data_IF_850341550547
#
_entry.id   IF_850341550547
#
_cell.length_a   1.000
_cell.length_b   1.000
_cell.length_c   1.000
_cell.angle_alpha   90.00
_cell.angle_beta   90.00
_cell.angle_gamma   90.00
#
_symmetry.space_group_name_H-M   'P 1'
#
loop_
_entity.id
_entity.type
_entity.pdbx_description
1 polymer ?
#
# COMPACT_ATOMS: atom_id res chain seq x y z
N UNK A 1 15.88 -8.11 -12.76
CA UNK A 1 17.20 -7.27 -11.83
C UNK A 1 16.66 -7.42 -10.44
N UNK A 2 15.26 -7.09 -10.27
CA UNK A 2 14.75 -6.53 -9.29
C UNK A 2 14.53 -7.89 -8.35
N UNK A 3 14.48 -9.06 -8.64
CA UNK A 3 14.90 -9.94 -7.44
C UNK A 3 15.97 -10.71 -7.71
N UNK A 4 17.21 -10.34 -8.47
CA UNK A 4 18.80 -10.36 -7.92
C UNK A 4 18.78 -9.32 -6.86
N UNK A 5 18.22 -8.36 -7.30
CA UNK A 5 18.81 -7.35 -5.70
C UNK A 5 18.25 -7.64 -4.45
N UNK A 6 17.13 -8.10 -4.68
CA UNK A 6 15.98 -8.17 -3.66
C UNK A 6 16.93 -9.68 -2.52
N UNK A 7 17.27 -10.37 -3.45
CA UNK A 7 18.13 -11.35 -2.54
C UNK A 7 19.06 -10.97 -2.01
N UNK A 8 20.22 -10.04 -2.72
CA UNK A 8 21.57 -9.63 -2.19
C UNK A 8 20.95 -8.74 -0.63
N UNK A 9 19.96 -8.05 -0.69
CA UNK A 9 20.03 -7.30 0.76
C UNK A 9 18.83 -7.23 2.05
N UNK A 10 18.64 -9.27 1.45
CA UNK A 10 18.33 -9.97 2.76
C UNK A 10 19.12 -11.21 3.10
N UNK A 11 20.67 -11.19 3.34
CA UNK A 11 21.53 -11.85 3.73
C UNK A 11 21.54 -12.02 4.88
N UNK A 12 20.17 -12.96 5.13
CA UNK A 12 19.90 -13.51 6.78
C UNK A 12 18.87 -14.43 6.81
N UNK A 13 17.64 -14.13 5.79
CA UNK A 13 16.42 -14.76 5.38
C UNK A 13 17.05 -16.57 5.70
N UNK A 14 17.96 -16.86 6.28
CA UNK A 14 18.15 -18.03 6.86
C UNK A 14 17.06 -18.51 7.90
N UNK A 15 16.31 -19.68 7.68
CA UNK A 15 15.18 -20.23 8.96
C UNK A 15 15.40 -19.77 10.24
N UNK A 16 16.25 -19.27 10.45
CA UNK A 16 16.60 -18.93 12.17
C UNK A 16 16.91 -17.53 12.50
N UNK A 17 16.64 -17.27 12.17
CA UNK A 17 17.43 -15.13 12.52
C UNK A 17 16.46 -14.02 12.05
N UNK A 18 15.17 -14.29 12.39
CA UNK A 18 13.92 -13.49 11.92
C UNK A 18 13.85 -12.38 12.76
N UNK A 19 14.64 -12.23 13.98
CA UNK A 19 14.48 -11.63 14.92
C UNK A 19 15.67 -10.21 14.77
N UNK A 20 15.83 -10.17 13.71
CA UNK A 20 16.98 -8.76 13.41
C UNK A 20 16.24 -8.13 12.16
N UNK A 21 15.65 -8.13 11.32
CA UNK A 21 14.47 -7.60 10.03
C UNK A 21 14.09 -6.41 10.82
N UNK A 22 15.31 -5.32 11.12
CA UNK A 22 14.07 -4.08 11.19
C UNK A 22 13.33 -3.65 10.13
N UNK A 23 11.90 -3.68 10.38
CA UNK A 23 11.01 -3.00 9.39
C UNK A 23 11.14 -1.74 8.68
N UNK A 24 11.84 -0.61 9.57
CA UNK A 24 11.98 0.48 8.74
C UNK A 24 12.92 0.29 7.80
N UNK A 25 14.12 -0.50 7.78
CA UNK A 25 15.32 -0.88 6.65
C UNK A 25 14.50 -1.72 5.22
N UNK A 26 13.35 -2.76 6.17
CA UNK A 26 12.90 -3.01 4.88
C UNK A 26 11.80 -2.50 4.18
N UNK A 27 11.07 -1.05 5.06
CA UNK A 27 10.32 -0.20 4.04
C UNK A 27 11.18 0.63 3.36
N UNK A 28 12.00 1.60 4.04
CA UNK A 28 12.92 2.23 3.22
C UNK A 28 13.60 1.25 2.00
N UNK A 29 13.65 0.31 2.24
CA UNK A 29 14.61 -0.52 0.60
C UNK A 29 13.53 -0.76 -0.14
N UNK A 30 12.14 -1.56 0.01
CA UNK A 30 10.76 -1.41 -0.84
C UNK A 30 10.75 -0.37 -1.59
N UNK A 31 9.88 1.03 -0.62
CA UNK A 31 9.85 2.09 -1.39
C UNK A 31 10.78 2.44 -2.40
N UNK A 32 12.57 2.74 -1.86
CA UNK A 32 13.24 3.12 -2.40
C UNK A 32 12.98 2.01 -4.08
N UNK A 33 13.28 0.87 -3.95
CA UNK A 33 13.33 0.00 -4.86
C UNK A 33 12.60 0.23 -5.88
N UNK A 34 10.95 0.47 -5.71
CA UNK A 34 10.14 0.45 -6.08
C UNK A 34 10.28 1.83 -6.85
N UNK A 35 10.57 2.95 -6.04
CA UNK A 35 10.43 4.01 -7.02
C UNK A 35 11.93 4.25 -8.21
N UNK A 36 12.98 3.55 -7.93
CA UNK A 36 13.81 3.21 -8.75
C UNK A 36 13.59 2.37 -10.12
N UNK A 37 13.09 1.20 -9.64
CA UNK A 37 12.04 0.34 -10.50
C UNK A 37 11.50 1.45 -11.68
N UNK A 38 10.21 1.85 -10.49
CA UNK A 38 9.49 2.55 -11.89
C UNK A 38 10.12 4.04 -12.61
N UNK A 39 11.14 4.79 -12.26
CA UNK A 39 11.91 5.87 -12.33
C UNK A 39 12.85 5.28 -13.73
N UNK A 40 13.28 3.54 -13.33
CA UNK A 40 14.28 3.03 -14.39
C UNK A 40 13.50 2.62 -15.76
N UNK A 41 12.23 2.28 -15.25
CA UNK A 41 11.15 2.13 -16.31
C UNK A 41 10.63 2.85 -17.24
N UNK A 42 10.03 4.07 -16.26
CA UNK A 42 9.52 4.67 -17.25
C UNK A 42 10.22 6.20 -17.39
N UNK A 43 11.37 6.68 -16.36
CA UNK A 43 11.74 8.10 -16.46
C UNK A 43 12.81 8.52 -17.74
N UNK A 44 13.56 6.74 -18.34
CA UNK A 44 14.03 6.88 -19.76
C UNK A 44 12.94 6.79 -21.19
N UNK A 45 12.23 6.18 -21.03
CA UNK A 45 10.93 6.25 -22.15
C UNK A 45 10.11 7.89 -21.99
N UNK A 46 9.76 8.06 -21.29
CA UNK A 46 9.11 8.93 -21.00
C UNK A 46 9.15 10.44 -20.84
N UNK A 47 10.46 10.83 -20.05
CA UNK A 47 11.21 12.02 -20.01
C UNK A 47 10.70 13.45 -20.49
N UNK A 48 10.69 12.66 -21.85
CA UNK A 48 11.17 13.99 -23.13
C UNK A 48 9.47 13.91 -23.89
N UNK A 49 8.48 13.10 -23.79
CA UNK A 49 7.09 13.07 -24.08
C UNK A 49 6.03 13.77 -23.70
N UNK A 50 5.77 14.89 -24.39
CA UNK A 50 5.02 15.77 -24.36
C UNK A 50 3.54 15.19 -24.56
N UNK A 51 2.53 15.33 -23.97
CA UNK A 51 1.41 14.55 -23.83
C UNK A 51 0.64 15.39 -24.87
N UNK A 52 -0.33 14.67 -26.19
CA UNK A 52 -0.83 15.44 -27.28
C UNK A 52 0.30 15.11 -28.10
N UNK A 53 1.48 15.53 -28.62
CA UNK A 53 2.72 15.24 -29.67
C UNK A 53 1.91 13.87 -30.32
N UNK A 54 2.56 13.79 -31.03
CA UNK A 54 3.02 12.72 -32.30
C UNK A 54 3.41 11.70 -32.14
N UNK A 55 4.29 11.71 -31.71
CA UNK A 55 5.14 10.76 -30.88
C UNK A 55 4.37 10.17 -29.55
N UNK A 56 3.75 10.94 -28.72
CA UNK A 56 2.79 10.48 -27.71
C UNK A 56 1.56 9.44 -28.23
N UNK A 57 1.01 10.21 -28.97
CA UNK A 57 -0.41 9.07 -29.43
C UNK A 57 0.26 7.86 -30.38
N UNK A 58 1.39 7.85 -31.34
CA UNK A 58 1.87 6.96 -31.68
C UNK A 58 2.44 5.78 -30.77
N UNK A 59 3.30 6.33 -29.61
CA UNK A 59 3.31 5.21 -28.37
C UNK A 59 2.24 4.91 -28.01
N UNK A 60 1.47 5.57 -27.52
CA UNK A 60 0.06 4.92 -27.24
C UNK A 60 0.01 3.65 -27.82
N UNK A 61 -0.24 3.67 -29.32
CA UNK A 61 -0.90 3.08 -30.46
C UNK A 61 0.21 2.01 -30.85
N UNK A 62 1.85 1.91 -30.17
CA UNK A 62 2.93 0.88 -30.39
C UNK A 62 3.09 0.12 -29.87
N UNK A 63 3.39 -1.14 -30.32
CA UNK A 63 3.70 -2.06 -29.16
C UNK A 63 4.83 -2.69 -28.99
N UNK A 64 5.43 -1.36 -28.36
CA UNK A 64 6.21 -1.01 -27.72
C UNK A 64 5.92 -1.49 -26.20
N UNK A 65 4.47 -0.45 -25.83
CA UNK A 65 3.95 -0.28 -24.94
C UNK A 65 3.49 -1.48 -24.21
N UNK A 66 3.38 -2.56 -25.32
CA UNK A 66 2.66 -4.41 -25.33
C UNK A 66 4.16 -5.04 -24.84
N UNK A 67 5.20 -4.71 -25.80
CA UNK A 67 6.00 -5.37 -24.57
C UNK A 67 7.08 -5.23 -23.41
N UNK A 68 6.49 -3.79 -22.95
CA UNK A 68 7.47 -3.34 -21.90
C UNK A 68 5.69 -3.93 -20.74
N UNK A 69 4.57 -4.20 -21.30
CA UNK A 69 3.71 -4.60 -20.31
C UNK A 69 3.50 -6.26 -20.75
N UNK A 70 4.68 -6.94 -21.47
CA UNK A 70 4.54 -8.34 -21.00
C UNK A 70 6.01 -8.28 -20.62
N UNK A 71 6.68 -7.95 -20.74
CA UNK A 71 7.96 -7.73 -19.02
C UNK A 71 7.32 -7.69 -17.84
N UNK A 72 6.48 -6.61 -17.52
CA UNK A 72 5.68 -6.24 -16.71
C UNK A 72 5.03 -7.18 -15.79
N UNK A 73 4.39 -7.91 -16.95
CA UNK A 73 3.20 -9.33 -16.28
C UNK A 73 4.28 -10.45 -15.83
N UNK A 74 5.47 -10.87 -16.45
CA UNK A 74 6.42 -11.44 -16.36
C UNK A 74 7.10 -11.58 -14.89
N UNK A 75 7.84 -10.03 -14.85
CA UNK A 75 8.15 -9.45 -13.73
C UNK A 75 6.84 -10.37 -12.25
N UNK A 76 5.63 -9.88 -12.79
CA UNK A 76 4.50 -9.94 -11.65
C UNK A 76 4.46 -11.39 -11.37
N UNK A 77 4.27 -11.92 -12.52
CA UNK A 77 4.55 -13.50 -12.44
C UNK A 77 5.81 -14.38 -11.15
N UNK A 78 6.51 -13.98 -11.73
CA UNK A 78 7.53 -14.14 -10.95
C UNK A 78 7.57 -13.63 -9.57
N UNK A 79 7.13 -12.66 -9.66
CA UNK A 79 7.03 -11.95 -7.75
C UNK A 79 5.76 -12.98 -6.90
N UNK A 80 4.74 -13.18 -7.47
CA UNK A 80 3.45 -13.90 -6.82
C UNK A 80 3.91 -15.87 -7.08
N UNK A 81 5.10 -15.97 -7.88
CA UNK A 81 5.96 -17.34 -7.18
C UNK A 81 6.38 -17.18 -5.79
N UNK A 82 7.15 -16.33 -6.48
CA UNK A 82 8.32 -15.74 -4.63
C UNK A 82 7.69 -15.65 -3.59
N UNK A 83 6.30 -15.03 -3.40
CA UNK A 83 5.24 -14.98 -2.54
C UNK A 83 4.76 -16.03 -2.08
N UNK A 84 4.50 -16.78 -2.80
CA UNK A 84 4.26 -18.60 -2.61
C UNK A 84 4.56 -19.06 -1.79
N UNK A 85 6.30 -19.21 -1.77
CA UNK A 85 7.41 -19.47 -1.26
C UNK A 85 7.77 -18.91 0.26
N UNK A 86 7.24 -17.64 0.18
CA UNK A 86 7.94 -16.55 1.20
C UNK A 86 6.71 -15.65 2.20
N UNK A 87 5.97 -16.68 2.98
CA UNK A 87 4.78 -16.10 3.32
C UNK A 87 5.06 -15.00 4.08
N UNK A 88 6.28 -15.29 5.47
CA UNK A 88 6.04 -14.45 6.05
C UNK A 88 7.13 -13.15 5.90
N UNK A 89 7.57 -12.98 4.95
CA UNK A 89 8.05 -11.77 4.04
C UNK A 89 6.98 -11.29 2.99
N UNK A 90 6.22 -11.79 2.47
CA UNK A 90 4.86 -11.58 1.81
C UNK A 90 4.11 -10.48 2.96
N UNK A 91 3.75 -10.84 4.09
CA UNK A 91 3.27 -10.61 5.03
C UNK A 91 3.85 -8.95 5.08
N UNK A 92 4.91 -8.87 5.66
CA UNK A 92 5.29 -7.91 6.35
C UNK A 92 5.90 -6.82 5.29
N UNK A 93 5.81 -7.32 3.64
CA UNK A 93 6.10 -6.44 2.50
C UNK A 93 4.71 -5.57 2.44
N UNK A 94 3.87 -6.80 2.49
CA UNK A 94 2.31 -5.88 2.11
C UNK A 94 1.89 -5.06 3.23
N UNK A 95 2.11 -5.06 4.56
CA UNK A 95 1.94 -4.71 6.04
C UNK A 95 2.46 -3.23 5.47
N UNK A 96 4.20 -3.43 4.98
CA UNK A 96 4.89 -2.00 4.68
C UNK A 96 4.42 -1.21 3.38
N UNK A 97 3.87 -1.74 2.39
CA UNK A 97 2.70 -0.75 2.11
C UNK A 97 1.49 -0.46 2.10
N UNK A 98 1.01 -0.34 2.97
CA UNK A 98 -0.13 0.09 3.56
C UNK A 98 -0.51 1.56 3.63
N UNK A 99 0.52 1.96 4.29
CA UNK A 99 0.18 3.56 4.40
C UNK A 99 0.52 4.54 2.74
N UNK A 100 1.43 3.93 2.21
CA UNK A 100 2.12 4.23 1.04
C UNK A 100 0.35 4.06 0.17
N UNK A 101 0.28 3.13 -0.02
CA UNK A 101 -1.37 3.06 -0.80
C UNK A 101 -2.24 4.14 -0.21
N UNK A 102 -2.23 3.71 0.87
CA UNK A 102 -3.42 4.64 1.34
C UNK A 102 -3.02 6.67 0.74
N UNK A 103 -1.96 6.66 1.68
CA UNK A 103 -1.56 8.15 0.54
C UNK A 103 -1.66 8.59 -0.25
N UNK A 104 -1.49 7.48 -1.27
CA UNK A 104 -1.64 7.58 -3.12
C UNK A 104 -2.84 7.69 -3.02
N UNK A 105 -3.57 6.99 -2.20
CA UNK A 105 -5.52 6.95 -2.81
C UNK A 105 -5.75 8.16 -2.63
N UNK A 106 -5.57 8.59 -1.42
CA UNK A 106 -6.29 9.84 -0.96
C UNK A 106 -5.54 11.01 -1.70
N UNK A 107 -4.45 11.45 -2.19
CA UNK A 107 -4.01 11.85 -3.06
C UNK A 107 -4.40 12.20 -4.22
N UNK A 108 -5.12 11.04 -4.77
CA UNK A 108 -5.90 11.17 -6.37
C UNK A 108 -6.89 12.05 -6.27
N UNK A 109 -7.70 11.67 -4.55
CA UNK A 109 -8.71 12.42 -4.39
C UNK A 109 -8.01 13.99 -3.60
N UNK A 110 -7.63 14.35 -4.10
CA UNK A 110 -6.70 16.08 -3.73
C UNK A 110 -6.49 16.32 -2.21
N UNK A 111 -6.34 15.33 -1.51
CA UNK A 111 -5.57 15.05 0.01
C UNK A 111 -4.12 15.41 -0.28
N UNK A 112 -4.15 16.59 0.35
CA UNK A 112 -2.87 17.62 0.64
C UNK A 112 -1.13 17.28 1.17
N UNK A 113 -1.96 15.75 2.20
CA UNK A 113 -0.82 15.08 2.69
C UNK A 113 -0.13 14.35 2.22
N UNK A 114 1.29 14.33 2.71
CA UNK A 114 2.47 13.57 2.11
C UNK A 114 2.52 12.35 3.04
N UNK A 115 3.43 11.50 1.75
CA UNK A 115 4.00 10.05 2.27
C UNK A 115 4.51 10.04 3.75
N UNK A 116 5.10 11.24 4.27
CA UNK A 116 5.92 11.28 5.70
C UNK A 116 4.30 11.41 6.58
N UNK A 117 3.39 12.01 6.60
CA UNK A 117 2.57 12.17 7.53
C UNK A 117 1.65 10.63 7.15
N UNK A 118 1.56 10.12 6.25
CA UNK A 118 0.87 8.51 6.34
C UNK A 118 1.74 7.47 6.91
N UNK A 119 3.50 7.87 7.16
CA UNK A 119 3.94 7.03 8.10
C UNK A 119 3.87 7.44 9.60
N UNK A 120 3.92 8.60 9.90
CA UNK A 120 3.42 9.10 11.61
C UNK A 120 2.21 8.18 11.60
N UNK A 121 0.92 8.96 11.27
CA UNK A 121 -0.33 8.10 11.16
C UNK A 121 -0.17 6.86 11.38
N UNK A 122 0.28 6.01 10.46
CA UNK A 122 0.14 4.67 10.52
C UNK A 122 1.28 4.06 11.85
N UNK A 123 2.12 4.75 11.85
CA UNK A 123 3.03 4.44 13.04
C UNK A 123 2.34 4.27 14.17
N UNK A 124 1.60 5.55 14.71
CA UNK A 124 0.83 5.40 15.70
C UNK A 124 -0.70 4.64 15.76
N UNK A 125 -1.15 4.20 14.92
CA UNK A 125 -2.16 3.14 14.62
C UNK A 125 -1.48 1.76 15.24
N UNK A 126 -0.55 1.62 14.71
CA UNK A 126 -0.11 0.18 14.99
C UNK A 126 0.24 0.90 16.60
N UNK A 127 0.48 1.92 17.18
CA UNK A 127 0.98 1.23 18.38
C UNK A 127 -0.59 1.36 19.08
N UNK A 128 -1.55 2.41 18.91
CA UNK A 128 -2.59 2.19 19.73
C UNK A 128 -3.85 1.45 19.64
N UNK A 129 -3.54 0.24 17.94
CA UNK A 129 -4.41 -0.12 17.71
C UNK A 129 -4.53 -1.53 17.03
N UNK A 130 -2.99 -1.06 16.13
CA UNK A 130 -2.80 -2.53 15.53
C UNK A 130 -1.62 -3.73 16.17
N UNK A 131 -1.10 -2.94 17.67
CA UNK A 131 0.17 -3.42 17.92
C UNK A 131 0.16 -4.74 18.83
N UNK A 132 -0.64 -5.68 18.34
CA UNK A 132 -0.76 -7.27 18.76
C UNK A 132 -1.74 -7.91 17.73
N UNK A 133 -1.98 -7.19 16.73
CA UNK A 133 -3.48 -7.44 15.98
C UNK A 133 -3.19 -8.60 14.87
N UNK A 134 -3.00 -9.85 14.66
CA UNK A 134 -3.39 -10.75 14.04
C UNK A 134 -5.11 -11.18 13.94
N UNK A 135 -5.84 -10.10 15.08
CA UNK A 135 -7.50 -10.13 15.22
C UNK A 135 -7.86 -9.51 14.04
N UNK A 136 -7.26 -8.06 13.54
CA UNK A 136 -8.17 -7.31 12.42
C UNK A 136 -8.45 -7.81 11.40
N UNK A 137 -7.54 -9.21 10.70
CA UNK A 137 -8.01 -10.13 9.61
C UNK A 137 -9.12 -11.03 10.11
N UNK A 138 -9.76 -11.07 11.35
CA UNK A 138 -10.88 -12.04 11.02
C UNK A 138 -12.35 -10.75 11.60
N UNK A 139 -11.83 -9.92 11.85
CA UNK A 139 -12.98 -8.96 12.03
C UNK A 139 -13.92 -8.79 11.23
N UNK A 140 -14.89 -8.53 11.35
CA UNK A 140 -16.15 -8.45 10.70
C UNK A 140 -16.02 -7.21 10.29
N UNK A 141 -16.85 -6.65 8.90
CA UNK A 141 -16.52 -5.20 8.22
C UNK A 141 -17.87 -4.30 9.26
N UNK A 142 -18.34 -5.00 9.85
CA UNK A 142 -19.00 -3.90 10.72
C UNK A 142 -18.37 -4.18 12.18
N UNK A 143 -17.53 -4.44 12.68
CA UNK A 143 -16.93 -4.64 13.74
C UNK A 143 -15.66 -3.87 13.26
N UNK A 144 -15.25 -3.69 12.31
CA UNK A 144 -13.91 -2.78 11.98
C UNK A 144 -14.79 -1.19 11.57
N UNK A 145 -15.93 -1.51 10.77
CA UNK A 145 -16.69 0.05 11.04
C UNK A 145 -17.03 0.82 12.65
N UNK A 146 -16.93 0.05 13.43
CA UNK A 146 -16.56 0.79 14.86
C UNK A 146 -15.85 1.14 15.68
N UNK A 147 -14.66 0.58 15.04
CA UNK A 147 -13.32 0.66 15.60
C UNK A 147 -13.49 2.61 15.99
N UNK A 148 -13.29 2.70 17.27
CA UNK A 148 -12.52 3.74 17.90
C UNK A 148 -11.36 4.07 17.44
N UNK A 149 -11.40 5.44 16.70
CA UNK A 149 -10.50 5.80 15.78
C UNK A 149 -9.39 6.87 16.95
N UNK A 150 -8.04 7.00 16.92
CA UNK A 150 -7.47 8.27 17.61
C UNK A 150 -8.37 9.94 16.73
N UNK A 151 -8.37 10.89 17.49
CA UNK A 151 -8.59 11.89 16.77
C UNK A 151 -7.64 12.59 15.99
N UNK A 152 -8.01 13.09 15.26
CA UNK A 152 -7.37 13.79 13.79
C UNK A 152 -6.21 14.50 14.83
N UNK A 153 -6.37 15.28 15.50
CA UNK A 153 -5.41 16.42 16.07
C UNK A 153 -4.34 16.03 16.84
N UNK A 154 -4.98 14.86 17.52
CA UNK A 154 -3.59 13.64 18.07
C UNK A 154 -2.45 12.98 17.45
N UNK A 155 -3.19 12.94 16.01
CA UNK A 155 -2.42 12.08 14.88
C UNK A 155 -1.39 13.58 14.24
N UNK A 156 -1.76 14.25 14.06
CA UNK A 156 -0.99 14.95 13.29
C UNK A 156 -1.45 16.45 13.85
N UNK A 157 -1.12 17.65 14.58
CA UNK A 157 -1.55 18.31 15.62
C UNK A 157 -0.97 19.85 14.80
N UNK A 158 -1.88 20.75 14.36
CA UNK A 158 -1.36 21.57 13.47
C UNK A 158 -1.93 21.66 11.69
N UNK A 159 -2.22 20.03 11.53
CA UNK A 159 -2.71 19.79 10.01
C UNK A 159 -4.32 20.11 9.78
N UNK A 160 -4.69 20.17 9.01
CA UNK A 160 -6.66 20.52 8.95
C UNK A 160 -6.81 18.62 9.35
N UNK A 161 -7.51 18.45 10.28
CA UNK A 161 -8.47 17.63 11.12
C UNK A 161 -9.28 16.68 10.41
N UNK A 162 -9.81 17.08 8.71
CA UNK A 162 -10.65 16.85 7.68
C UNK A 162 -9.60 15.73 6.84
N UNK A 163 -8.28 16.32 6.36
CA UNK A 163 -7.42 15.83 5.37
C UNK A 163 -6.43 14.29 6.56
N UNK A 164 -6.31 14.65 7.37
CA UNK A 164 -5.73 13.65 8.80
C UNK A 164 -7.12 12.68 8.99
N UNK A 165 -7.95 12.68 8.77
CA UNK A 165 -9.21 11.87 9.57
C UNK A 165 -9.42 11.45 8.04
N UNK A 166 -9.86 11.46 6.57
CA UNK A 166 -9.66 10.66 5.48
C UNK A 166 -8.52 9.78 5.34
N UNK A 167 -7.29 10.44 5.04
CA UNK A 167 -6.09 8.99 5.37
C UNK A 167 -5.73 8.11 6.31
N UNK A 168 -6.40 8.52 7.80
CA UNK A 168 -6.15 7.75 8.90
C UNK A 168 -7.09 7.15 8.88
N UNK A 169 -8.34 7.05 8.02
CA UNK A 169 -9.70 6.05 7.61
C UNK A 169 -8.99 5.21 6.66
N UNK A 170 -8.92 5.67 5.56
CA UNK A 170 -7.82 4.80 3.96
C UNK A 170 -6.60 3.88 4.78
N UNK A 171 -5.56 4.08 5.81
CA UNK A 171 -4.89 3.21 6.45
C UNK A 171 -5.68 2.26 7.41
N UNK A 172 -6.51 2.70 8.16
CA UNK A 172 -7.28 1.50 8.69
C UNK A 172 -8.20 0.15 7.78
N UNK A 173 -8.63 0.95 6.66
CA UNK A 173 -9.43 -0.07 5.71
C UNK A 173 -8.91 -0.58 5.07
N UNK A 174 -7.29 -0.03 4.67
CA UNK A 174 -6.43 -0.80 3.56
C UNK A 174 -5.47 -2.21 4.63
N UNK A 175 -5.24 -1.30 5.96
CA UNK A 175 -4.33 -2.78 6.89
C UNK A 175 -5.51 -3.73 6.88
N UNK A 176 -7.20 -3.12 7.18
CA UNK A 176 -8.00 -4.09 7.37
C UNK A 176 -7.93 -5.48 6.20
N UNK A 177 -7.74 -5.25 4.80
CA UNK A 177 -8.09 -5.37 3.89
C UNK A 177 -7.16 -6.45 3.31
N UNK A 178 -5.73 -5.33 3.78
CA UNK A 178 -5.04 -6.49 3.71
C UNK A 178 -4.23 -7.61 4.21
N UNK A 179 -4.68 -7.69 6.05
CA UNK A 179 -4.67 -8.83 6.74
C UNK A 179 -6.19 -9.63 6.48
N UNK A 180 -7.24 -9.28 5.75
CA UNK A 180 -8.25 -10.40 5.90
C UNK A 180 -7.97 -10.84 4.29
N UNK A 181 -7.13 -10.81 3.15
CA UNK A 181 -7.08 -11.05 2.46
C UNK A 181 -5.30 -11.79 2.70
N UNK A 182 -4.65 -11.37 3.26
CA UNK A 182 -3.77 -12.24 3.99
C UNK A 182 -4.42 -14.06 4.90
N UNK A 183 -5.06 -13.68 5.65
CA UNK A 183 -6.04 -14.62 6.37
C UNK A 183 -6.84 -15.59 5.49
N UNK A 184 -7.41 -15.18 4.55
CA UNK A 184 -8.17 -15.92 3.42
C UNK A 184 -8.25 -16.05 2.03
N UNK A 185 -6.49 -16.90 1.60
CA UNK A 185 -6.33 -16.32 0.40
C UNK A 185 -6.72 -17.52 -0.55
N UNK A 186 -8.00 -16.65 -1.33
CA UNK A 186 -8.91 -17.04 -2.16
C UNK A 186 -9.49 -16.51 -2.40
N UNK A 187 -11.18 -16.44 -3.32
CA UNK A 187 -11.89 -15.14 -3.91
C UNK A 187 -12.57 -14.77 -2.47
N UNK A 188 -12.31 -13.69 -1.64
CA UNK A 188 -13.23 -13.36 -0.71
C UNK A 188 -14.79 -13.25 -1.29
N UNK A 189 -15.79 -13.49 -0.77
CA UNK A 189 -17.00 -13.10 -1.27
C UNK A 189 -17.55 -11.52 -0.46
N UNK A 190 -16.89 -10.96 -1.36
CA UNK A 190 -17.00 -9.61 -1.14
C UNK A 190 -18.76 -8.65 -1.21
N UNK A 191 -19.86 -9.29 -0.14
CA UNK A 191 -20.86 -8.69 -0.45
C UNK A 191 -20.85 -6.82 -0.86
N UNK A 192 -21.87 -6.60 -1.38
CA UNK A 192 -22.61 -5.32 -1.51
C UNK A 192 -22.37 -4.16 0.01
N UNK A 193 -22.98 -5.19 0.70
CA UNK A 193 -23.00 -4.67 2.67
C UNK A 193 -21.68 -5.02 3.14
N UNK A 194 -20.45 -5.34 2.57
CA UNK A 194 -19.27 -5.06 3.30
C UNK A 194 -18.48 -4.26 2.51
N UNK A 195 -18.73 -3.76 0.95
CA UNK A 195 -18.56 -2.43 0.45
C UNK A 195 -18.49 -1.19 0.76
N UNK A 196 -20.10 -1.18 1.28
CA UNK A 196 -20.59 -0.13 1.67
C UNK A 196 -20.62 0.47 3.15
N UNK A 197 -19.79 -0.70 3.84
CA UNK A 197 -19.88 -0.47 5.47
C UNK A 197 -18.12 0.20 5.34
N UNK A 198 -17.24 -0.56 4.35
CA UNK A 198 -15.52 -0.09 4.53
C UNK A 198 -15.77 1.40 3.87
N UNK A 199 -16.83 1.73 2.86
CA UNK A 199 -16.63 3.18 2.28
C UNK A 199 -17.36 3.69 3.10
N UNK A 200 -18.58 4.10 4.03
CA UNK A 200 -18.69 4.71 5.03
C UNK A 200 -17.50 5.05 6.23
N UNK A 201 -16.94 3.72 6.48
CA UNK A 201 -15.16 3.76 6.75
C UNK A 201 -14.55 4.90 6.79
N UNK A 202 -14.74 4.55 5.26
CA UNK A 202 -13.49 6.07 4.74
C UNK A 202 -14.07 7.65 4.77
N UNK A 203 -14.93 7.57 5.00
CA UNK A 203 -15.94 9.04 5.06
C UNK A 203 -15.79 9.80 6.64
N UNK A 204 -16.01 8.64 7.16
CA UNK A 204 -16.38 8.92 8.64
C UNK A 204 -15.38 10.25 9.51
N UNK A 205 -15.96 10.80 9.92
CA UNK A 205 -15.20 12.16 10.75
C UNK A 205 -14.64 12.81 9.69
N UNK A 206 -14.98 12.94 8.41
CA UNK A 206 -14.47 13.66 7.14
C UNK A 206 -16.10 14.41 6.81
N UNK A 207 -15.38 15.58 6.36
CA UNK A 207 -16.65 16.92 5.50
C UNK A 207 -17.74 15.88 4.65
N UNK A 208 -17.34 14.66 3.91
CA UNK A 208 -18.08 13.81 3.21
C UNK A 208 -18.99 13.08 4.02
N UNK A 209 -19.02 12.72 5.20
CA UNK A 209 -19.93 11.74 5.85
C UNK A 209 -21.25 12.42 6.02
N UNK A 210 -21.75 13.25 5.50
CA UNK A 210 -22.91 14.13 5.28
C UNK A 210 -23.37 13.97 3.83
#
# INVERSE_FOLDING_TARGET
MFVQRFRQILPGASANSASRVDLRTVRRYVINSHIDLLNSIYRPAFANLEKGSAEYEDLASSGRAQSDLKQTLTSIDELKEWYQEHDKAKTIILRALVSEYAQQSTSLEQNPLHIGDSVVIFEELEKQRFGNNDSLGVMSTSDVSKLALPAPENLLPGKNANDVAELRNHIVVSRYITEAALKNPGPTDLSVANIKRLSMMILRGTNAED
#
